data_IF_712227526478
#
_entry.id   IF_712227526478
#
_cell.length_a   1.000
_cell.length_b   1.000
_cell.length_c   1.000
_cell.angle_alpha   90.00
_cell.angle_beta   90.00
_cell.angle_gamma   90.00
#
_symmetry.space_group_name_H-M   'P 1'
#
loop_
_entity.id
_entity.type
_entity.pdbx_description
1 polymer ?
#
# COMPACT_ATOMS: atom_id res chain seq x y z
N UNK A 1 -8.17 -0.14 26.51
CA UNK A 1 -8.71 -0.72 25.45
C UNK A 1 -8.43 -2.68 25.93
N UNK A 2 -9.38 -3.31 25.74
CA UNK A 2 -8.95 -4.69 25.90
C UNK A 2 -8.65 -4.74 24.33
N UNK A 3 -7.68 -5.52 24.75
CA UNK A 3 -7.26 -6.71 23.55
C UNK A 3 -7.76 -7.87 23.66
N UNK A 4 -8.46 -8.20 22.41
CA UNK A 4 -9.09 -9.55 22.34
C UNK A 4 -8.20 -10.90 21.37
N UNK A 5 -8.03 -11.52 21.58
CA UNK A 5 -6.89 -12.84 21.44
C UNK A 5 -8.08 -13.80 20.65
N UNK A 6 -7.75 -14.24 19.84
CA UNK A 6 -8.65 -15.63 18.59
C UNK A 6 -8.43 -17.12 19.73
N UNK A 7 -8.66 -17.48 19.72
CA UNK A 7 -8.78 -18.87 21.35
C UNK A 7 -8.44 -20.17 20.14
N UNK A 8 -7.27 -20.82 20.24
CA UNK A 8 -6.61 -21.92 19.51
C UNK A 8 -7.86 -23.00 20.32
N UNK A 9 -7.91 -24.25 19.39
CA UNK A 9 -8.56 -25.26 19.94
C UNK A 9 -8.33 -25.90 21.53
N UNK A 10 -6.57 -25.85 21.43
CA UNK A 10 -5.98 -26.48 22.35
C UNK A 10 -5.88 -25.64 23.65
N UNK A 11 -5.63 -24.20 23.50
CA UNK A 11 -6.14 -23.30 24.73
C UNK A 11 -7.50 -23.79 25.48
N UNK A 12 -8.29 -23.87 24.72
CA UNK A 12 -9.85 -24.46 25.05
C UNK A 12 -9.68 -25.49 25.75
N UNK A 13 -9.01 -26.71 24.87
CA UNK A 13 -9.17 -27.63 26.07
C UNK A 13 -8.24 -27.40 27.18
N UNK A 14 -7.18 -26.74 27.65
CA UNK A 14 -6.40 -26.70 28.52
C UNK A 14 -7.40 -25.50 29.77
N UNK A 15 -8.30 -24.73 29.41
CA UNK A 15 -8.65 -23.63 30.09
C UNK A 15 -10.09 -24.81 30.58
N UNK A 16 -10.55 -25.27 30.17
CA UNK A 16 -11.83 -26.56 30.56
C UNK A 16 -11.53 -27.02 31.47
N UNK A 17 -10.03 -27.98 31.24
CA UNK A 17 -9.39 -29.11 31.69
C UNK A 17 -9.77 -28.02 33.38
N UNK A 18 -8.86 -26.92 33.31
CA UNK A 18 -8.34 -26.49 34.61
C UNK A 18 -9.57 -25.90 35.45
N UNK A 19 -10.69 -25.45 34.86
CA UNK A 19 -12.45 -25.28 34.86
C UNK A 19 -12.87 -26.73 35.61
N UNK A 20 -12.53 -27.86 34.83
CA UNK A 20 -13.31 -28.77 35.60
C UNK A 20 -12.83 -29.46 36.89
N UNK A 21 -11.39 -28.97 37.21
CA UNK A 21 -10.34 -29.36 38.43
C UNK A 21 -10.98 -28.50 39.24
N UNK A 22 -11.65 -28.73 40.21
CA UNK A 22 -11.82 -27.53 41.37
C UNK A 22 -10.70 -27.57 42.23
N UNK A 23 -9.61 -26.29 41.34
CA UNK A 23 -8.57 -25.86 42.16
C UNK A 23 -9.07 -24.53 42.57
N UNK A 24 -8.96 -24.24 43.77
CA UNK A 24 -9.38 -22.78 44.35
C UNK A 24 -8.69 -21.54 43.45
N UNK A 25 -9.34 -21.09 42.30
CA UNK A 25 -8.95 -20.13 41.51
C UNK A 25 -9.71 -18.94 42.54
N UNK A 26 -8.74 -17.37 42.43
CA UNK A 26 -9.47 -16.36 42.33
C UNK A 26 -10.79 -16.39 41.43
N UNK A 27 -11.75 -15.95 42.74
CA UNK A 27 -13.06 -15.98 42.03
C UNK A 27 -13.11 -14.89 41.44
N UNK A 28 -12.65 -14.07 40.72
CA UNK A 28 -12.52 -13.10 39.70
C UNK A 28 -11.96 -14.10 38.65
N UNK A 29 -10.94 -14.43 38.40
CA UNK A 29 -10.52 -15.48 37.35
C UNK A 29 -11.45 -16.44 36.89
N UNK A 30 -11.76 -17.29 38.18
CA UNK A 30 -13.11 -18.56 37.74
C UNK A 30 -14.19 -17.42 37.10
N UNK A 31 -14.56 -16.74 37.42
CA UNK A 31 -16.04 -16.22 36.67
C UNK A 31 -15.78 -15.16 35.39
N UNK A 32 -14.84 -14.83 35.20
CA UNK A 32 -14.14 -14.23 33.70
C UNK A 32 -13.86 -15.79 33.02
N UNK A 33 -12.82 -16.34 33.51
CA UNK A 33 -13.17 -17.63 32.45
C UNK A 33 -14.14 -18.50 32.18
N UNK A 34 -14.97 -18.80 33.29
CA UNK A 34 -16.21 -18.99 32.99
C UNK A 34 -17.23 -18.76 32.10
N UNK A 35 -17.20 -17.14 32.29
CA UNK A 35 -17.89 -16.68 31.53
C UNK A 35 -17.50 -16.20 29.65
N UNK A 36 -16.07 -16.19 29.86
CA UNK A 36 -15.68 -16.47 28.63
C UNK A 36 -16.06 -17.93 27.80
N UNK A 37 -15.65 -18.88 28.47
CA UNK A 37 -16.03 -20.41 27.83
C UNK A 37 -17.60 -20.52 27.89
N UNK A 38 -18.00 -19.74 28.66
CA UNK A 38 -19.88 -19.79 28.35
C UNK A 38 -20.10 -19.44 26.76
N UNK A 39 -19.32 -18.20 26.80
CA UNK A 39 -19.75 -17.55 25.16
C UNK A 39 -19.39 -18.68 24.59
N UNK A 40 -18.75 -19.68 24.14
CA UNK A 40 -18.01 -20.10 23.26
C UNK A 40 -18.72 -21.29 22.82
N UNK A 41 -19.61 -21.95 24.06
CA UNK A 41 -20.72 -23.09 24.14
C UNK A 41 -22.04 -22.58 23.07
N UNK A 42 -22.18 -21.07 23.47
CA UNK A 42 -23.31 -20.18 22.82
C UNK A 42 -23.19 -20.45 20.77
N UNK A 43 -22.26 -20.34 20.65
CA UNK A 43 -21.96 -20.33 19.16
C UNK A 43 -21.55 -21.39 18.52
N UNK A 44 -21.38 -22.71 18.88
CA UNK A 44 -21.57 -24.07 17.99
C UNK A 44 -22.75 -24.54 18.13
N UNK A 45 -23.97 -24.42 18.16
CA UNK A 45 -25.32 -25.20 17.10
C UNK A 45 -25.05 -24.59 15.97
N UNK A 46 -24.44 -25.82 15.30
CA UNK A 46 -25.09 -25.59 13.73
C UNK A 46 -26.26 -25.82 13.97
N UNK A 47 -27.11 -24.58 13.64
CA UNK A 47 -28.34 -25.07 13.46
C UNK A 47 -28.40 -26.00 12.07
N UNK A 48 -28.59 -27.63 12.32
CA UNK A 48 -29.09 -28.71 11.62
C UNK A 48 -30.07 -28.14 11.09
N UNK A 49 -29.48 -26.71 9.55
CA UNK A 49 -30.48 -27.01 8.32
C UNK A 49 -31.05 -28.28 7.85
N UNK A 50 -31.73 -28.54 8.09
CA UNK A 50 -32.55 -29.66 7.45
C UNK A 50 -32.76 -28.92 6.15
N UNK A 51 -32.41 -29.50 5.48
CA UNK A 51 -32.20 -29.53 4.17
C UNK A 51 -34.06 -30.29 4.03
N UNK A 52 -34.73 -29.73 3.83
CA UNK A 52 -35.89 -30.05 3.44
C UNK A 52 -35.65 -30.57 1.86
N UNK A 53 -35.26 -31.36 1.60
CA UNK A 53 -35.42 -32.47 0.34
C UNK A 53 -36.80 -32.49 -0.33
N UNK A 54 -37.00 -30.71 -0.88
CA UNK A 54 -38.38 -30.90 -1.79
C UNK A 54 -38.18 -30.59 -3.18
N UNK A 55 -37.41 -32.07 -3.20
CA UNK A 55 -37.65 -32.67 -4.45
C UNK A 55 -38.68 -33.00 -4.91
N UNK A 56 -39.43 -32.40 -5.59
CA UNK A 56 -40.43 -32.76 -7.08
C UNK A 56 -41.59 -31.02 -7.41
N UNK A 57 -40.45 -30.86 -8.70
CA UNK A 57 -41.35 -30.83 -9.48
C UNK A 57 -40.40 -30.05 -11.09
N UNK A 58 -40.39 -31.22 -11.82
CA UNK A 58 -39.37 -31.03 -12.93
C UNK A 58 -40.98 -31.64 -13.74
N UNK A 59 -41.76 -30.34 -14.56
CA UNK A 59 -42.60 -30.84 -15.53
C UNK A 59 -42.89 -29.79 -16.52
N UNK A 60 -42.12 -29.96 -17.76
CA UNK A 60 -42.52 -29.22 -19.26
C UNK A 60 -42.35 -27.59 -19.15
N UNK A 61 -41.47 -27.24 -20.41
CA UNK A 61 -41.60 -27.09 -21.44
C UNK A 61 -42.97 -26.19 -21.85
N UNK A 62 -42.36 -25.14 -22.29
CA UNK A 62 -42.46 -24.18 -23.92
C UNK A 62 -42.37 -23.28 -24.43
N UNK A 63 -41.39 -23.00 -24.86
CA UNK A 63 -41.69 -21.65 -25.99
C UNK A 63 -41.70 -20.11 -25.73
N UNK A 64 -40.98 -19.65 -26.07
CA UNK A 64 -40.22 -18.30 -26.86
C UNK A 64 -40.64 -17.29 -26.60
N UNK A 65 -39.14 -16.60 -26.36
CA UNK A 65 -39.20 -15.11 -26.80
C UNK A 65 -39.94 -14.04 -25.88
N UNK A 66 -38.97 -13.27 -25.24
CA UNK A 66 -38.74 -11.99 -24.53
C UNK A 66 -37.23 -12.10 -24.14
N UNK A 67 -36.34 -11.26 -24.48
CA UNK A 67 -35.07 -10.72 -24.04
C UNK A 67 -35.52 -9.78 -22.35
N UNK A 68 -35.76 -10.63 -21.22
CA UNK A 68 -36.31 -9.59 -20.27
C UNK A 68 -35.06 -9.92 -19.53
N UNK A 69 -34.08 -9.50 -19.18
CA UNK A 69 -32.21 -9.62 -18.23
C UNK A 69 -33.29 -9.60 -16.84
N UNK A 70 -33.37 -11.05 -16.39
CA UNK A 70 -33.92 -11.42 -14.95
C UNK A 70 -33.02 -10.42 -14.02
N UNK A 71 -33.90 -9.34 -13.79
CA UNK A 71 -32.93 -8.65 -12.42
C UNK A 71 -32.84 -9.84 -11.01
N UNK A 72 -31.90 -10.63 -11.28
CA UNK A 72 -31.51 -11.54 -9.87
C UNK A 72 -31.53 -10.87 -8.96
N UNK A 73 -32.74 -10.67 -8.14
CA UNK A 73 -32.92 -10.56 -6.50
C UNK A 73 -32.27 -11.01 -6.00
N UNK A 74 -30.90 -10.60 -5.82
CA UNK A 74 -29.67 -11.38 -5.21
C UNK A 74 -30.16 -11.02 -3.57
N UNK A 75 -30.69 -11.91 -3.58
CA UNK A 75 -31.39 -11.58 -1.80
C UNK A 75 -29.77 -12.33 -1.47
N UNK A 76 -29.30 -11.45 -0.90
CA UNK A 76 -27.84 -11.49 -0.31
C UNK A 76 -28.05 -12.03 1.21
N UNK A 77 -28.48 -13.38 1.47
CA UNK A 77 -28.54 -14.23 2.57
C UNK A 77 -27.08 -13.44 3.20
N UNK A 78 -27.34 -12.29 4.24
CA UNK A 78 -25.91 -12.17 5.01
C UNK A 78 -25.65 -13.18 5.73
N UNK A 79 -24.98 -14.07 5.54
CA UNK A 79 -24.18 -14.74 6.34
C UNK A 79 -23.59 -14.28 7.34
N UNK A 80 -24.16 -14.57 8.72
CA UNK A 80 -23.84 -13.87 9.50
C UNK A 80 -22.66 -14.35 9.92
N UNK A 81 -21.43 -13.77 10.02
CA UNK A 81 -20.44 -14.15 9.87
C UNK A 81 -19.77 -14.55 11.41
N UNK A 82 -19.75 -15.68 11.89
CA UNK A 82 -19.89 -16.17 12.95
C UNK A 82 -18.44 -15.86 13.68
N UNK A 83 -19.20 -14.76 14.61
CA UNK A 83 -17.77 -14.26 15.36
C UNK A 83 -16.34 -15.34 15.83
N UNK A 84 -15.18 -15.24 15.85
CA UNK A 84 -14.16 -15.89 16.10
C UNK A 84 -14.92 -15.83 17.86
N UNK A 85 -13.93 -16.68 17.92
CA UNK A 85 -13.57 -17.53 19.55
C UNK A 85 -12.68 -16.36 20.50
N UNK A 86 -13.08 -15.55 20.90
CA UNK A 86 -11.89 -14.62 21.64
C UNK A 86 -12.17 -14.50 23.34
N UNK A 87 -10.86 -14.18 23.92
CA UNK A 87 -10.88 -14.05 25.34
C UNK A 87 -9.62 -12.38 25.21
N UNK A 88 -10.14 -12.09 26.91
CA UNK A 88 -9.30 -11.11 26.44
C UNK A 88 -7.84 -11.24 27.07
N UNK A 89 -6.69 -10.20 26.83
CA UNK A 89 -5.47 -10.79 26.71
C UNK A 89 -5.19 -10.74 28.39
N UNK A 90 -5.73 -9.51 29.04
CA UNK A 90 -5.40 -9.41 30.40
C UNK A 90 -5.79 -10.57 31.50
N UNK A 91 -6.87 -11.16 31.14
CA UNK A 91 -7.38 -12.39 31.96
C UNK A 91 -6.36 -13.40 31.63
N UNK A 92 -5.49 -13.41 30.01
CA UNK A 92 -4.79 -14.59 30.11
C UNK A 92 -3.33 -14.68 30.82
N UNK A 93 -3.30 -13.05 31.23
CA UNK A 93 -1.84 -12.68 31.60
C UNK A 93 -2.18 -13.08 33.37
N UNK A 94 -3.31 -12.37 33.54
CA UNK A 94 -3.86 -12.49 34.98
C UNK A 94 -3.53 -14.33 35.20
N UNK A 95 -4.75 -15.20 34.72
CA UNK A 95 -3.96 -16.47 34.89
C UNK A 95 -2.54 -16.76 34.68
N UNK A 96 -1.92 -16.67 33.97
CA UNK A 96 -0.01 -16.73 33.79
C UNK A 96 0.35 -16.45 34.71
N UNK A 97 0.08 -15.36 35.73
CA UNK A 97 0.52 -15.14 36.85
C UNK A 97 0.17 -15.28 38.51
N UNK A 98 -0.94 -15.73 38.10
CA UNK A 98 -1.48 -16.76 39.07
C UNK A 98 -0.86 -18.14 39.63
N UNK A 99 -0.63 -18.56 37.98
CA UNK A 99 0.09 -20.21 37.74
C UNK A 99 1.43 -20.17 38.30
N UNK A 100 2.35 -18.98 38.12
CA UNK A 100 3.29 -18.65 37.92
C UNK A 100 3.45 -18.67 39.54
N UNK A 101 2.76 -17.66 40.47
CA UNK A 101 2.79 -17.88 41.90
C UNK A 101 3.00 -18.82 42.59
N UNK A 102 3.72 -18.76 43.65
CA UNK A 102 3.98 -20.17 44.27
C UNK A 102 2.90 -20.84 45.19
N UNK A 103 2.08 -20.02 45.43
CA UNK A 103 0.68 -20.63 45.67
C UNK A 103 -0.07 -21.48 44.53
N UNK A 104 -0.62 -20.82 43.69
CA UNK A 104 -0.87 -21.29 42.18
C UNK A 104 -0.46 -22.37 41.92
N UNK A 105 1.24 -22.70 41.59
CA UNK A 105 2.03 -23.68 41.62
C UNK A 105 1.79 -24.99 42.28
N UNK A 106 1.67 -24.60 43.76
CA UNK A 106 1.24 -25.95 44.51
C UNK A 106 0.16 -26.40 44.30
N UNK A 107 -1.00 -25.89 43.96
CA UNK A 107 -1.90 -26.42 43.64
C UNK A 107 -2.40 -26.97 42.63
N UNK A 108 -1.87 -26.34 41.19
CA UNK A 108 -1.97 -27.07 40.16
C UNK A 108 -1.00 -28.54 40.62
N UNK A 109 0.21 -28.56 40.95
CA UNK A 109 0.99 -29.61 41.11
C UNK A 109 0.22 -30.89 42.13
N UNK A 110 -0.38 -30.48 43.11
CA UNK A 110 -1.60 -31.38 43.88
C UNK A 110 -2.70 -32.03 43.26
N UNK A 111 -3.21 -31.18 41.96
CA UNK A 111 -4.37 -31.37 41.32
C UNK A 111 -3.72 -32.62 39.63
N UNK A 112 -2.53 -32.30 39.76
CA UNK A 112 -1.47 -33.14 38.74
C UNK A 112 -1.75 -32.50 37.46
N UNK A 113 -1.76 -31.35 37.57
CA UNK A 113 -1.73 -30.17 36.07
C UNK A 113 -0.40 -29.48 36.15
N UNK A 114 0.42 -29.82 35.12
CA UNK A 114 1.77 -29.29 34.88
C UNK A 114 1.69 -27.93 34.34
N UNK A 115 2.22 -27.05 35.40
CA UNK A 115 2.50 -25.30 35.55
C UNK A 115 2.64 -24.87 34.29
N UNK A 116 3.91 -25.72 33.57
CA UNK A 116 4.38 -25.14 32.12
C UNK A 116 3.85 -24.82 31.30
N UNK A 117 1.95 -25.64 31.08
CA UNK A 117 1.35 -25.63 29.98
C UNK A 117 0.55 -24.32 30.88
N UNK A 118 0.68 -23.25 31.52
CA UNK A 118 -0.32 -22.27 31.43
C UNK A 118 0.51 -20.79 32.04
N UNK A 119 2.14 -21.00 31.54
CA UNK A 119 2.81 -20.54 31.41
C UNK A 119 2.36 -18.79 30.30
N UNK A 120 2.79 -17.84 30.33
CA UNK A 120 1.89 -16.78 29.65
C UNK A 120 2.44 -17.14 27.81
N UNK A 121 4.13 -17.38 27.82
CA UNK A 121 4.11 -18.41 26.26
C UNK A 121 3.32 -19.34 26.05
N UNK A 122 3.05 -20.11 26.96
CA UNK A 122 2.45 -21.40 26.57
C UNK A 122 0.91 -20.94 26.17
N UNK A 123 0.13 -20.45 26.96
CA UNK A 123 -1.10 -19.67 26.94
C UNK A 123 -1.27 -18.72 25.90
N UNK A 124 0.08 -17.96 25.28
CA UNK A 124 -0.35 -17.39 24.10
C UNK A 124 0.31 -17.88 22.55
N UNK A 125 0.75 -19.26 22.78
CA UNK A 125 1.05 -19.74 21.40
C UNK A 125 -0.17 -19.90 20.97
N UNK A 126 -0.33 -19.87 19.82
CA UNK A 126 -1.21 -19.60 18.74
C UNK A 126 -2.04 -19.19 18.61
N UNK A 127 -2.15 -18.22 19.37
CA UNK A 127 -3.70 -17.09 19.65
C UNK A 127 -2.67 -15.90 18.73
N UNK A 128 -4.02 -15.43 17.80
CA UNK A 128 -4.19 -14.53 16.82
C UNK A 128 -4.81 -13.19 17.91
N UNK A 129 -4.04 -11.92 17.06
CA UNK A 129 -4.78 -10.71 17.90
C UNK A 129 -6.06 -10.70 16.78
N UNK A 130 -7.38 -11.12 17.75
CA UNK A 130 -9.07 -10.54 16.92
C UNK A 130 -8.82 -9.25 17.04
N UNK A 131 -9.15 -8.84 15.38
CA UNK A 131 -9.36 -7.56 15.01
C UNK A 131 -10.33 -7.45 13.98
N UNK A 132 -11.88 -6.93 14.77
CA UNK A 132 -12.83 -6.47 14.20
C UNK A 132 -13.08 -6.35 12.47
N UNK A 133 -14.14 -7.17 11.79
CA UNK A 133 -13.95 -6.48 10.50
C UNK A 133 -13.78 -5.60 9.65
N UNK A 134 -14.49 -4.81 10.25
CA UNK A 134 -14.84 -3.14 9.79
C UNK A 134 -13.29 -2.31 10.57
N UNK A 135 -12.49 -3.06 10.88
CA UNK A 135 -11.23 -2.22 11.38
C UNK A 135 -10.27 -3.15 10.44
N UNK A 136 -10.29 -4.57 10.16
CA UNK A 136 -9.31 -5.39 9.40
C UNK A 136 -9.65 -4.53 7.87
N UNK A 137 -10.74 -4.30 7.34
CA UNK A 137 -11.04 -3.41 6.02
C UNK A 137 -10.23 -2.52 6.17
N UNK A 138 -9.92 -1.93 7.29
CA UNK A 138 -9.31 -0.01 6.92
C UNK A 138 -7.44 -0.43 7.01
N UNK A 139 -7.14 -1.53 7.90
CA UNK A 139 -5.99 -2.30 8.02
C UNK A 139 -5.71 -3.05 6.62
N UNK A 140 -6.11 -3.64 5.62
CA UNK A 140 -6.21 -4.04 4.34
C UNK A 140 -5.77 -2.88 3.33
N UNK A 141 -7.15 -1.79 3.22
CA UNK A 141 -6.60 -0.67 2.67
C UNK A 141 -5.79 0.40 2.95
N UNK A 142 -5.32 0.17 4.00
CA UNK A 142 -3.66 0.66 4.40
C UNK A 142 -2.70 -0.14 4.10
N UNK A 143 -2.66 -1.43 3.59
CA UNK A 143 -1.71 -2.17 3.16
C UNK A 143 -1.53 -1.73 1.64
N UNK A 144 -2.58 -1.54 0.64
CA UNK A 144 -2.69 -1.25 -0.83
C UNK A 144 -1.95 -0.04 -0.71
N UNK A 145 -0.77 0.03 -1.47
CA UNK A 145 0.02 1.03 -1.71
C UNK A 145 -0.76 2.08 -2.75
N UNK A 146 -1.46 2.08 -3.46
CA UNK A 146 -2.58 2.81 -4.58
C UNK A 146 -3.96 3.29 -4.00
N UNK A 147 -4.30 3.29 -2.70
CA UNK A 147 -5.19 3.64 -1.70
C UNK A 147 -4.76 4.40 -0.68
N UNK A 148 -5.43 5.46 -0.63
CA UNK A 148 -5.41 6.02 0.32
C UNK A 148 -5.05 5.49 2.16
N UNK A 149 -4.21 5.60 2.32
CA UNK A 149 -3.77 5.06 4.06
C UNK A 149 -4.95 5.71 5.30
N UNK A 150 -5.65 5.08 5.51
CA UNK A 150 -7.16 5.72 6.70
C UNK A 150 -6.63 6.48 8.03
N UNK A 151 -5.07 5.47 8.50
CA UNK A 151 -4.04 6.09 9.54
C UNK A 151 -3.60 7.08 9.32
N UNK A 152 -3.04 7.71 7.90
CA UNK A 152 -2.29 8.93 7.80
C UNK A 152 -2.96 9.70 7.37
N UNK A 153 -3.01 11.14 7.88
CA UNK A 153 -3.06 12.44 7.01
C UNK A 153 -3.40 12.53 5.86
N UNK A 154 -4.31 13.15 5.24
CA UNK A 154 -4.74 13.28 3.73
C UNK A 154 -3.36 13.91 3.13
N UNK A 155 -2.50 14.36 3.40
CA UNK A 155 -1.29 14.91 3.07
C UNK A 155 -0.18 14.32 3.19
N UNK A 156 -0.13 12.91 3.56
CA UNK A 156 0.70 12.18 3.24
C UNK A 156 0.57 10.99 2.56
N UNK A 157 -0.22 10.75 2.50
CA UNK A 157 -1.50 9.68 1.59
C UNK A 157 -1.05 9.69 -0.03
N UNK A 158 -0.25 8.86 -0.34
CA UNK A 158 -0.24 8.98 -2.22
C UNK A 158 -1.73 9.48 -2.44
N UNK A 159 -1.88 10.82 -3.09
CA UNK A 159 -3.13 11.16 -3.87
C UNK A 159 -3.27 10.40 -4.97
N UNK A 160 -4.41 9.59 -5.02
CA UNK A 160 -4.44 9.53 -6.41
C UNK A 160 -4.73 9.85 -7.38
N UNK A 161 -3.71 10.28 -8.85
CA UNK A 161 -3.66 11.49 -9.38
C UNK A 161 -5.18 11.55 -9.94
N UNK A 162 -5.98 12.94 -9.25
CA UNK A 162 -6.78 13.34 -9.67
C UNK A 162 -6.94 13.72 -11.18
N UNK A 163 -8.48 13.36 -11.47
CA UNK A 163 -8.74 13.15 -13.14
C UNK A 163 -8.15 14.48 -13.58
N UNK A 164 -8.80 15.44 -12.89
CA UNK A 164 -8.35 17.18 -13.22
C UNK A 164 -6.90 17.47 -13.66
N UNK A 165 -5.78 16.44 -12.59
CA UNK A 165 -4.33 16.96 -13.04
C UNK A 165 -4.06 16.34 -14.13
N UNK A 166 -4.43 15.29 -14.83
CA UNK A 166 -3.77 14.81 -16.03
C UNK A 166 -5.29 14.96 -17.34
N UNK A 167 -5.87 15.82 -16.96
CA UNK A 167 -7.16 16.69 -17.85
C UNK A 167 -6.19 17.77 -18.27
N UNK A 168 -5.58 18.71 -17.20
CA UNK A 168 -5.20 19.69 -16.84
C UNK A 168 -3.78 19.50 -17.94
N UNK A 169 -3.08 18.39 -17.78
CA UNK A 169 -1.88 18.34 -18.47
C UNK A 169 -2.25 17.86 -19.82
N UNK A 170 -3.09 16.81 -19.98
CA UNK A 170 -3.89 16.50 -21.76
C UNK A 170 -4.02 17.70 -22.50
N UNK A 171 -4.77 18.75 -22.00
CA UNK A 171 -5.59 20.03 -22.41
C UNK A 171 -3.61 20.95 -23.04
N UNK A 172 -3.00 21.15 -22.06
CA UNK A 172 -1.92 22.00 -22.42
C UNK A 172 -1.06 20.90 -23.02
N UNK A 173 -1.09 19.98 -23.34
CA UNK A 173 -0.23 19.23 -24.88
C UNK A 173 -1.18 19.36 -25.85
N UNK A 174 -2.62 18.87 -25.47
CA UNK A 174 -3.35 19.05 -26.88
C UNK A 174 -3.15 20.74 -27.66
N UNK A 175 -2.87 21.85 -26.47
CA UNK A 175 -3.00 23.37 -26.87
C UNK A 175 -1.75 23.34 -28.17
N UNK A 176 -0.09 22.52 -27.51
CA UNK A 176 0.71 22.91 -27.95
C UNK A 176 0.83 22.24 -29.46
N UNK A 177 0.59 20.80 -29.41
CA UNK A 177 -0.09 20.09 -30.75
C UNK A 177 -0.58 21.03 -31.53
N UNK A 178 -1.82 21.24 -31.36
CA UNK A 178 -2.36 22.00 -31.98
C UNK A 178 -1.94 23.36 -33.14
N UNK A 179 -0.76 24.23 -32.06
CA UNK A 179 -0.46 25.34 -32.12
C UNK A 179 1.13 24.90 -33.46
N UNK A 180 1.50 23.19 -33.45
CA UNK A 180 2.33 23.02 -33.61
C UNK A 180 1.44 22.48 -35.70
N UNK A 181 0.89 22.20 -36.09
CA UNK A 181 -0.33 21.65 -36.40
C UNK A 181 -0.84 23.27 -37.51
N UNK A 182 -0.92 24.24 -36.65
CA UNK A 182 -1.27 25.19 -37.39
C UNK A 182 -0.21 25.68 -38.10
N UNK A 183 1.19 25.89 -37.51
CA UNK A 183 2.39 26.38 -37.98
C UNK A 183 3.12 25.88 -39.70
N UNK A 184 2.65 24.55 -39.17
CA UNK A 184 2.87 23.31 -40.39
C UNK A 184 1.83 23.86 -41.25
N UNK A 185 0.41 24.05 -41.40
CA UNK A 185 -0.39 23.72 -42.00
C UNK A 185 0.02 25.33 -42.74
N UNK A 186 -0.14 26.02 -41.80
CA UNK A 186 -0.16 27.92 -42.64
C UNK A 186 0.67 27.99 -43.21
N UNK A 187 2.52 27.38 -42.77
CA UNK A 187 3.52 27.93 -44.02
C UNK A 187 3.41 26.84 -45.44
N UNK A 188 2.91 25.98 -45.07
CA UNK A 188 2.55 25.18 -46.24
C UNK A 188 1.63 25.42 -46.86
N UNK A 189 0.55 26.37 -46.38
CA UNK A 189 -0.47 27.08 -47.20
C UNK A 189 -0.25 28.39 -47.95
N UNK A 190 0.88 29.27 -46.79
CA UNK A 190 1.14 30.37 -47.33
C UNK A 190 2.62 29.87 -48.42
N UNK A 191 2.92 29.15 -48.69
CA UNK A 191 4.09 28.42 -50.15
C UNK A 191 3.44 27.94 -50.65
N UNK A 192 2.20 27.44 -50.46
CA UNK A 192 1.13 26.72 -51.86
C UNK A 192 0.17 28.20 -52.76
N UNK A 193 0.14 29.43 -51.98
CA UNK A 193 -0.43 30.35 -51.68
C UNK A 193 0.49 31.00 -52.91
N UNK A 194 1.69 31.31 -52.44
CA UNK A 194 2.61 32.37 -53.11
C UNK A 194 3.11 31.79 -54.28
N UNK A 195 2.82 30.19 -54.97
CA UNK A 195 3.56 29.51 -55.52
C UNK A 195 2.04 29.65 -56.73
N UNK A 196 0.87 29.64 -56.94
CA UNK A 196 -0.27 29.85 -57.23
C UNK A 196 -0.53 30.64 -57.76
N UNK A 197 -0.71 32.02 -57.16
CA UNK A 197 -1.38 33.03 -57.17
C UNK A 197 -0.60 33.96 -57.83
N UNK A 198 0.31 34.04 -57.88
CA UNK A 198 1.10 34.85 -59.41
C UNK A 198 2.64 36.08 -58.68
N UNK A 199 3.32 34.81 -58.53
CA UNK A 199 4.75 35.80 -58.76
C UNK A 199 5.95 35.32 -59.84
N UNK A 200 5.19 34.41 -60.82
CA UNK A 200 6.18 33.88 -61.72
C UNK A 200 7.18 33.16 -61.66
N UNK A 201 7.19 32.43 -60.57
CA UNK A 201 8.31 31.21 -60.45
C UNK A 201 7.59 30.19 -61.20
N UNK A 202 8.49 29.44 -61.89
CA UNK A 202 8.87 28.52 -62.33
C UNK A 202 7.89 26.89 -61.47
N UNK A 203 7.55 26.17 -61.97
CA UNK A 203 7.23 24.64 -61.15
C UNK A 203 8.40 24.28 -60.20
N UNK A 204 9.98 24.55 -60.97
CA UNK A 204 11.08 24.17 -60.34
C UNK A 204 10.83 24.94 -58.81
N UNK A 205 10.81 26.11 -59.20
CA UNK A 205 11.32 26.98 -58.16
C UNK A 205 10.49 26.93 -56.51
N UNK A 206 9.07 26.75 -57.52
CA UNK A 206 8.84 26.74 -56.18
C UNK A 206 7.99 25.17 -55.54
N UNK A 207 9.04 24.41 -56.08
CA UNK A 207 9.42 22.72 -55.50
C UNK A 207 10.46 22.91 -54.31
N UNK A 208 11.34 23.93 -55.06
CA UNK A 208 12.57 24.24 -54.30
C UNK A 208 12.23 24.84 -52.87
N UNK A 209 11.25 25.80 -52.75
CA UNK A 209 10.76 26.85 -52.27
C UNK A 209 10.25 25.78 -51.07
N UNK A 210 9.04 24.96 -51.41
CA UNK A 210 8.58 23.93 -50.44
C UNK A 210 9.39 23.20 -49.38
N UNK A 211 10.83 22.51 -50.40
CA UNK A 211 11.87 22.02 -49.74
C UNK A 211 12.45 22.86 -48.72
N UNK A 212 12.79 23.89 -48.88
CA UNK A 212 13.63 24.76 -48.07
C UNK A 212 12.52 25.51 -47.37
N UNK A 213 11.33 25.66 -47.51
CA UNK A 213 10.19 25.66 -46.22
C UNK A 213 10.19 24.45 -45.07
N UNK A 214 10.00 23.77 -45.57
CA UNK A 214 10.17 22.37 -44.71
C UNK A 214 11.43 22.32 -44.08
N UNK A 215 12.40 22.47 -44.17
CA UNK A 215 13.71 21.68 -43.59
C UNK A 215 13.93 23.48 -42.67
N UNK A 216 13.12 24.54 -42.50
CA UNK A 216 13.12 25.45 -41.79
C UNK A 216 12.30 25.24 -41.10
N UNK A 217 11.45 24.63 -40.90
CA UNK A 217 10.51 24.04 -40.06
C UNK A 217 10.85 23.00 -39.27
N UNK A 218 10.95 21.97 -39.98
CA UNK A 218 12.16 21.28 -38.96
C UNK A 218 13.34 21.45 -38.10
N UNK A 219 14.09 22.55 -38.47
CA UNK A 219 15.46 22.70 -37.71
C UNK A 219 14.52 23.41 -36.63
N UNK A 220 13.36 24.34 -36.75
CA UNK A 220 12.36 25.25 -35.56
C UNK A 220 11.84 24.26 -35.12
N UNK A 221 11.18 23.18 -34.96
CA UNK A 221 10.16 22.19 -34.57
C UNK A 221 11.58 21.19 -33.84
N UNK A 222 13.02 21.08 -34.28
CA UNK A 222 14.30 20.54 -33.70
C UNK A 222 14.24 21.13 -32.24
N UNK A 223 14.48 22.63 -32.58
CA UNK A 223 15.17 23.45 -31.82
C UNK A 223 14.29 23.19 -30.68
N UNK A 224 12.80 23.30 -30.94
CA UNK A 224 11.37 23.17 -29.79
C UNK A 224 12.01 22.48 -29.06
N UNK A 225 11.77 21.06 -29.14
CA UNK A 225 11.54 20.05 -29.15
C UNK A 225 13.23 20.11 -27.89
N UNK A 226 14.30 20.24 -28.29
CA UNK A 226 15.78 20.12 -27.14
C UNK A 226 15.43 21.20 -26.44
N UNK A 227 14.80 22.73 -26.17
CA UNK A 227 14.28 23.16 -25.37
C UNK A 227 13.23 22.68 -24.40
N UNK A 228 12.19 21.85 -25.11
CA UNK A 228 11.43 20.84 -24.14
C UNK A 228 12.04 19.80 -22.97
N UNK A 229 12.96 19.22 -23.81
CA UNK A 229 13.51 18.27 -23.56
C UNK A 229 14.54 18.86 -22.21
N UNK A 230 15.09 19.63 -22.46
CA UNK A 230 15.82 20.24 -21.45
C UNK A 230 15.15 21.25 -20.07
N UNK A 231 13.66 21.78 -20.46
CA UNK A 231 12.97 22.08 -19.31
C UNK A 231 12.22 20.54 -18.58
N UNK A 232 12.02 20.06 -19.29
CA UNK A 232 11.77 18.39 -18.61
C UNK A 232 12.54 17.87 -17.52
N UNK A 233 13.87 17.55 -17.98
CA UNK A 233 14.77 17.14 -17.29
C UNK A 233 15.03 17.89 -16.04
N UNK A 234 14.77 19.18 -16.33
CA UNK A 234 15.34 20.30 -15.16
C UNK A 234 14.35 20.07 -14.09
N UNK A 235 12.76 20.33 -14.68
CA UNK A 235 11.83 20.00 -13.63
C UNK A 235 11.65 18.84 -12.86
N UNK A 236 12.23 17.91 -13.36
CA UNK A 236 12.52 16.36 -12.69
C UNK A 236 13.18 16.62 -11.87
N UNK A 237 14.35 17.24 -11.98
CA UNK A 237 15.51 17.30 -11.43
C UNK A 237 15.65 18.02 -9.67
N UNK A 238 14.42 19.35 -10.25
CA UNK A 238 13.98 19.80 -9.33
C UNK A 238 12.61 19.56 -7.92
N UNK A 239 11.94 18.69 -8.87
CA UNK A 239 10.75 17.83 -8.09
C UNK A 239 11.35 17.28 -7.31
N UNK A 240 12.55 16.28 -7.76
CA UNK A 240 13.80 15.49 -6.61
C UNK A 240 14.51 15.96 -5.49
N UNK A 241 14.69 17.24 -6.12
CA UNK A 241 15.19 17.73 -5.01
C UNK A 241 14.43 17.83 -3.96
N UNK A 242 13.26 19.07 -4.07
CA UNK A 242 12.36 19.25 -3.32
C UNK A 242 11.61 18.21 -2.55
N UNK A 243 11.35 17.01 -3.21
CA UNK A 243 11.34 15.50 -2.57
C UNK A 243 12.02 15.65 -1.74
N UNK A 244 13.54 15.51 -2.06
CA UNK A 244 14.60 14.68 -0.73
C UNK A 244 14.54 16.03 0.31
N UNK A 245 14.43 17.46 0.17
CA UNK A 245 14.16 18.47 0.98
C UNK A 245 13.23 17.91 2.21
N UNK A 246 11.79 18.04 1.52
CA UNK A 246 11.20 17.39 2.06
C UNK A 246 10.74 15.93 2.91
N UNK A 247 11.29 15.00 2.36
CA UNK A 247 11.72 14.08 3.46
C UNK A 247 12.93 13.94 4.06
N UNK A 248 13.90 14.80 4.14
CA UNK A 248 14.95 15.23 4.78
C UNK A 248 14.67 15.63 6.22
N UNK A 249 12.93 16.13 6.67
CA UNK A 249 12.72 16.40 7.56
C UNK A 249 13.03 17.93 8.30
N UNK A 250 11.77 17.95 9.21
CA UNK A 250 12.10 19.34 10.13
C UNK A 250 12.75 18.92 11.42
N UNK A 251 13.73 17.82 11.57
CA UNK A 251 14.27 17.28 12.34
C UNK A 251 15.74 17.44 12.21
N UNK A 252 16.08 17.98 11.08
CA UNK A 252 17.73 18.57 11.13
C UNK A 252 17.42 19.96 11.89
N UNK A 253 17.78 19.48 13.06
CA UNK A 253 18.28 20.39 14.47
C UNK A 253 19.25 20.76 13.73
N UNK A 254 19.67 22.80 13.41
CA UNK A 254 20.99 22.87 13.09
C UNK A 254 22.08 22.49 13.66
N UNK A 255 22.70 21.83 12.91
CA UNK A 255 24.32 21.80 13.09
C UNK A 255 24.22 22.34 11.69
N UNK A 256 24.33 23.73 11.74
CA UNK A 256 25.07 24.74 11.37
C UNK A 256 26.39 25.40 11.85
N UNK A 257 27.48 24.80 11.54
CA UNK A 257 28.65 25.19 11.95
C UNK A 257 29.68 24.24 10.58
N UNK A 258 29.85 25.59 9.72
CA UNK A 258 31.24 25.86 8.75
C UNK A 258 31.18 24.58 7.47
N UNK A 259 30.95 24.76 6.40
CA UNK A 259 31.62 24.03 5.26
C UNK A 259 30.70 25.01 4.07
N UNK A 260 31.01 26.49 4.05
CA UNK A 260 31.19 27.00 2.99
C UNK A 260 32.26 26.85 2.27
N UNK A 261 32.89 25.86 1.19
CA UNK A 261 33.49 26.28 0.28
C UNK A 261 33.26 24.97 -0.62
N UNK A 262 33.31 26.12 -2.10
CA UNK A 262 33.82 26.51 -3.25
C UNK A 262 32.99 25.32 -4.02
N UNK A 263 31.73 25.63 -4.60
CA UNK A 263 32.06 24.77 -6.37
C UNK A 263 31.15 25.91 -7.52
N UNK A 264 32.41 26.26 -7.93
CA UNK A 264 32.32 27.41 -8.83
C UNK A 264 31.32 26.53 -10.28
N UNK A 265 31.06 26.91 -11.20
CA UNK A 265 30.23 27.05 -12.33
C UNK A 265 31.74 26.27 -13.25
N UNK A 266 31.37 25.12 -13.73
CA UNK A 266 32.00 24.13 -15.04
C UNK A 266 30.73 23.85 -15.50
N UNK A 267 30.66 24.78 -16.48
CA UNK A 267 29.95 24.49 -17.67
C UNK A 267 31.08 24.07 -18.66
N UNK A 268 30.89 22.58 -19.07
CA UNK A 268 32.28 21.54 -19.90
C UNK A 268 31.77 21.07 -20.34
N UNK A 269 31.45 21.25 -21.35
CA UNK A 269 31.70 20.51 -22.70
C UNK A 269 32.72 19.79 -23.06
N UNK A 270 32.59 18.32 -23.04
CA UNK A 270 33.69 17.48 -23.74
C UNK A 270 33.94 15.97 -22.56
N UNK A 271 33.32 15.31 -23.41
CA UNK A 271 34.53 14.25 -24.42
C UNK A 271 35.23 13.33 -23.23
N UNK A 272 34.88 12.03 -23.66
CA UNK A 272 35.27 10.55 -22.33
C UNK A 272 36.94 10.85 -22.59
N UNK A 273 37.46 10.81 -21.16
CA UNK A 273 38.92 9.84 -21.13
C UNK A 273 38.51 9.25 -19.70
N UNK A 274 38.56 8.33 -19.76
CA UNK A 274 39.10 7.18 -18.47
C UNK A 274 40.02 7.55 -17.83
N UNK A 275 39.86 8.27 -16.65
CA UNK A 275 41.12 8.04 -14.92
C UNK A 275 40.69 7.16 -14.39
N UNK A 276 41.99 6.63 -13.87
CA UNK A 276 41.99 5.26 -12.98
C UNK A 276 42.33 5.97 -11.89
N UNK A 277 41.58 5.78 -10.78
CA UNK A 277 41.69 6.17 -9.40
C UNK A 277 42.61 5.20 -8.53
N UNK A 278 44.03 5.61 -8.40
CA UNK A 278 44.64 5.16 -8.12
C UNK A 278 44.14 5.92 -6.06
N UNK A 279 43.65 4.74 -4.97
CA UNK A 279 43.33 5.30 -3.91
C UNK A 279 44.59 5.20 -3.09
N UNK A 280 45.10 6.42 -3.14
CA UNK A 280 46.43 6.75 -1.68
C UNK A 280 45.84 6.61 -0.51
N UNK A 281 46.10 5.58 0.71
CA UNK A 281 45.90 5.41 1.65
C UNK A 281 46.10 6.70 2.46
N UNK A 282 45.22 7.81 3.11
CA UNK A 282 45.14 8.27 4.51
C UNK A 282 45.19 7.59 5.46
N UNK A 283 46.22 7.00 6.37
CA UNK A 283 45.67 6.44 7.86
C UNK A 283 45.38 7.72 8.73
N UNK A 284 44.04 7.84 9.64
CA UNK A 284 43.90 8.62 10.50
C UNK A 284 43.25 9.40 11.35
N UNK A 285 41.55 8.85 10.89
CA UNK A 285 40.77 9.67 11.85
C UNK A 285 39.29 8.20 12.50
N UNK A 286 40.24 8.17 13.52
CA UNK A 286 38.47 7.30 14.15
C UNK A 286 36.98 7.92 14.09
N UNK A 287 36.51 8.36 13.25
CA UNK A 287 34.92 8.67 13.47
C UNK A 287 34.48 7.60 13.68
N UNK A 288 34.15 7.11 14.88
CA UNK A 288 32.82 6.41 15.51
C UNK A 288 31.47 6.55 15.10
N UNK A 289 31.12 6.74 13.72
CA UNK A 289 29.83 7.00 13.20
C UNK A 289 29.47 5.42 12.43
N UNK A 290 29.32 4.63 13.23
CA UNK A 290 28.41 3.27 12.86
C UNK A 290 27.09 3.58 11.93
N UNK A 291 27.36 3.82 10.99
CA UNK A 291 25.57 3.63 9.85
C UNK A 291 25.26 1.97 10.10
N UNK A 292 24.38 2.56 11.11
CA UNK A 292 23.52 1.38 11.61
C UNK A 292 22.62 1.07 10.78
N UNK A 293 22.30 0.74 9.63
CA UNK A 293 21.44 0.13 8.32
C UNK A 293 20.87 -0.62 8.94
N UNK A 294 19.25 0.17 9.53
CA UNK A 294 18.29 -0.58 9.86
C UNK A 294 16.94 -0.80 8.56
N UNK A 295 17.56 -2.34 8.17
CA UNK A 295 17.05 -3.03 7.44
C UNK A 295 15.55 -3.31 8.30
N UNK A 296 14.11 -2.61 8.02
CA UNK A 296 13.19 -3.29 8.51
C UNK A 296 12.82 -4.26 7.52
N UNK A 297 13.53 -5.62 8.06
CA UNK A 297 12.85 -7.00 7.22
C UNK A 297 11.15 -6.84 7.52
N UNK A 298 10.28 -5.89 6.96
CA UNK A 298 8.91 -6.39 6.86
C UNK A 298 8.94 -8.13 6.63
N UNK A 299 8.69 -9.04 7.66
CA UNK A 299 7.91 -9.93 7.32
C UNK A 299 6.27 -10.11 6.84
N UNK A 300 6.42 -10.18 5.33
CA UNK A 300 5.47 -11.17 5.45
C UNK A 300 4.45 -11.68 5.46
N UNK A 301 2.99 -11.63 5.86
CA UNK A 301 2.46 -12.69 6.75
C UNK A 301 2.20 -13.39 5.19
N UNK A 302 2.39 -14.96 4.99
CA UNK A 302 2.03 -15.60 4.80
C UNK A 302 0.77 -16.49 4.22
N UNK A 303 -0.32 -15.88 3.12
CA UNK A 303 -1.40 -16.16 2.85
C UNK A 303 -1.45 -17.81 3.09
N UNK A 304 -2.39 -18.34 4.26
CA UNK A 304 -3.14 -19.49 3.65
C UNK A 304 -4.16 -19.46 3.26
N UNK A 305 -3.71 -20.24 2.17
CA UNK A 305 -4.99 -20.77 1.16
C UNK A 305 -5.39 -22.02 1.79
#
# INVERSE_FOLDING_TARGET
MATLLTLPPHLLETITDLLATDVDLPQDLRAELTRATSRLSTTVQPETIERTSSDEHLQKLDEEGAELIPEHDNTMVVAEELKPLTIDHDLLLSLSRWTTSDSGRALLERHNLDPSRYVAVSLLAGTEVYIPPAELERVRIAEDPEKPNPFLPAYLSPRPPSLGTEYRSLLRNLSTTINILFSIFGSAFAVYVASVSGAGYSKETAILLAVLAGVIVGIADGVLVWIFTGRVKEKRKEREQRGRDMMRGSGAFLDDEDHEEDDEEKNGVGDGVSSEIVLEKKEGLETTAVKKQVQLRRRGLKDTT
#
